data_IF_457522909703
#
_entry.id   IF_457522909703
#
_cell.length_a   1.000
_cell.length_b   1.000
_cell.length_c   1.000
_cell.angle_alpha   90.00
_cell.angle_beta   90.00
_cell.angle_gamma   90.00
#
_symmetry.space_group_name_H-M   'P 1'
#
loop_
_entity.id
_entity.type
_entity.pdbx_description
1 polymer ?
#
# COMPACT_ATOMS: atom_id res chain seq x y z
N UNK A 1 -4.15 -11.24 -12.92
CA UNK A 1 -3.53 -10.07 -13.76
C UNK A 1 -1.85 -11.10 -13.68
N UNK A 2 -1.15 -11.48 -14.54
CA UNK A 2 0.19 -12.14 -14.59
C UNK A 2 1.37 -10.75 -14.02
N UNK A 3 1.70 -10.65 -12.79
CA UNK A 3 3.11 -9.92 -12.32
C UNK A 3 4.24 -10.75 -12.82
N UNK A 4 4.35 -11.99 -12.16
CA UNK A 4 5.74 -12.61 -12.44
C UNK A 4 5.31 -14.28 -12.36
N UNK A 5 6.76 -14.63 -13.13
CA UNK A 5 6.76 -16.18 -14.00
C UNK A 5 7.81 -16.69 -12.82
N UNK A 6 7.47 -17.89 -12.98
CA UNK A 6 8.59 -18.86 -12.26
C UNK A 6 10.02 -18.39 -12.82
N UNK A 7 11.14 -18.81 -11.71
CA UNK A 7 12.52 -17.96 -12.41
C UNK A 7 12.29 -16.85 -11.69
N UNK A 8 11.72 -15.89 -11.96
CA UNK A 8 11.78 -14.51 -11.90
C UNK A 8 12.40 -14.04 -10.73
N UNK A 9 13.49 -12.96 -10.48
CA UNK A 9 14.02 -12.77 -9.07
C UNK A 9 13.25 -11.74 -8.93
N UNK A 10 13.24 -11.24 -7.58
CA UNK A 10 12.34 -10.28 -6.68
C UNK A 10 13.05 -9.66 -5.43
N UNK A 11 13.30 -8.45 -5.57
CA UNK A 11 13.71 -7.67 -4.96
C UNK A 11 12.71 -7.33 -3.13
N UNK A 12 13.66 -7.53 -1.96
CA UNK A 12 12.91 -7.34 -1.07
C UNK A 12 13.80 -6.16 -0.29
N UNK A 13 13.33 -5.59 0.21
CA UNK A 13 14.06 -4.06 0.59
C UNK A 13 12.88 -3.33 2.12
N UNK A 14 13.56 -2.41 3.03
CA UNK A 14 12.88 -1.96 3.78
C UNK A 14 12.94 -0.26 3.89
N UNK A 15 12.08 0.31 2.90
CA UNK A 15 12.39 1.55 2.92
C UNK A 15 11.58 2.65 4.11
N UNK A 16 11.04 2.42 5.03
CA UNK A 16 10.38 2.81 5.97
C UNK A 16 11.21 2.55 6.96
N UNK A 17 11.00 1.91 8.54
CA UNK A 17 11.23 1.33 9.90
C UNK A 17 11.88 0.46 9.49
N UNK A 18 13.12 0.04 9.95
CA UNK A 18 13.79 -1.00 10.44
C UNK A 18 12.94 -2.20 11.17
N UNK A 19 13.19 -3.42 11.01
CA UNK A 19 12.42 -4.55 11.13
C UNK A 19 13.54 -5.01 11.95
N UNK A 20 12.74 -4.96 13.72
CA UNK A 20 13.11 -5.82 14.20
C UNK A 20 14.12 -7.04 14.23
N UNK A 21 15.18 -7.66 14.78
CA UNK A 21 15.85 -8.53 14.30
C UNK A 21 14.78 -9.55 14.63
N UNK A 22 14.16 -9.63 15.94
CA UNK A 22 13.07 -10.62 16.03
C UNK A 22 11.68 -11.49 15.12
N UNK A 23 12.11 -10.67 13.32
CA UNK A 23 11.72 -10.64 12.48
C UNK A 23 12.37 -11.67 11.57
N UNK A 24 13.89 -12.03 11.82
CA UNK A 24 15.20 -12.38 11.01
C UNK A 24 14.43 -13.80 10.39
N UNK A 25 13.86 -14.88 11.43
CA UNK A 25 12.85 -15.88 10.97
C UNK A 25 12.01 -15.66 9.99
N UNK A 26 11.11 -14.90 10.23
CA UNK A 26 10.05 -14.70 9.87
C UNK A 26 10.19 -14.03 8.48
N UNK A 27 11.26 -13.52 8.10
CA UNK A 27 12.13 -12.91 6.77
C UNK A 27 12.62 -14.49 5.98
N UNK A 28 13.47 -15.23 6.67
CA UNK A 28 13.89 -16.78 5.89
C UNK A 28 12.73 -17.64 5.51
N UNK A 29 11.29 -17.49 6.48
CA UNK A 29 10.15 -17.92 5.98
C UNK A 29 9.56 -17.59 4.72
N UNK A 30 9.53 -16.34 4.18
CA UNK A 30 9.00 -15.54 3.32
C UNK A 30 9.92 -15.96 2.31
N UNK A 31 11.24 -16.02 2.36
CA UNK A 31 12.25 -16.40 1.24
C UNK A 31 11.64 -17.71 1.03
N UNK A 32 11.25 -18.69 2.00
CA UNK A 32 11.00 -20.20 1.48
C UNK A 32 10.11 -20.12 1.21
N UNK A 33 8.62 -19.56 1.32
CA UNK A 33 7.84 -19.34 0.56
C UNK A 33 7.60 -18.77 -0.77
N UNK A 34 8.69 -17.78 -1.28
CA UNK A 34 8.86 -17.55 -2.03
C UNK A 34 9.46 -18.47 -3.18
N UNK A 35 10.23 -18.78 -2.68
CA UNK A 35 10.94 -20.11 -3.62
C UNK A 35 10.12 -21.10 -3.60
N UNK A 36 9.09 -21.31 -3.27
CA UNK A 36 7.88 -22.44 -3.29
C UNK A 36 7.48 -22.42 -4.57
N UNK A 37 6.92 -21.12 -4.36
CA UNK A 37 6.02 -20.12 -5.65
C UNK A 37 7.14 -20.10 -7.01
N UNK A 38 8.09 -20.25 -6.77
CA UNK A 38 8.92 -20.96 -7.88
C UNK A 38 9.93 -19.47 -7.82
N UNK A 39 9.88 -18.07 -6.91
CA UNK A 39 10.23 -17.08 -7.27
C UNK A 39 11.95 -17.00 -6.45
N UNK A 40 12.74 -15.91 -7.03
CA UNK A 40 14.33 -15.99 -6.20
C UNK A 40 14.17 -14.60 -5.53
N UNK A 41 14.16 -14.70 -4.42
CA UNK A 41 13.97 -14.08 -3.44
C UNK A 41 15.73 -13.36 -3.31
N UNK A 42 15.72 -11.68 -3.95
CA UNK A 42 16.99 -11.18 -3.53
C UNK A 42 16.90 -10.20 -2.17
N UNK A 43 17.22 -10.50 -1.25
CA UNK A 43 17.35 -9.31 -0.25
C UNK A 43 18.15 -8.65 -0.29
N UNK A 44 17.73 -7.21 0.45
CA UNK A 44 18.80 -6.07 0.70
C UNK A 44 19.47 -6.07 2.22
N UNK A 45 20.61 -6.15 2.27
CA UNK A 45 21.64 -5.85 2.94
C UNK A 45 21.19 -4.91 4.42
N UNK A 46 20.00 -4.15 4.33
CA UNK A 46 19.88 -3.35 5.77
C UNK A 46 18.31 -3.46 6.05
N UNK A 47 18.16 -4.29 6.04
CA UNK A 47 16.30 -4.54 6.32
C UNK A 47 16.33 -4.84 8.11
N UNK A 48 16.85 -5.02 8.57
CA UNK A 48 17.31 -4.72 10.14
C UNK A 48 17.29 -3.21 10.56
N UNK A 49 16.61 -3.09 11.86
CA UNK A 49 17.07 -1.63 13.10
C UNK A 49 18.67 -1.94 12.89
N UNK A 50 19.15 -0.93 12.90
CA UNK A 50 21.10 -0.79 13.40
C UNK A 50 20.62 -0.19 14.72
N UNK A 51 20.55 0.92 14.70
CA UNK A 51 20.19 1.64 16.35
C UNK A 51 18.41 2.55 16.12
N UNK A 52 17.73 2.56 16.94
CA UNK A 52 16.51 2.55 17.21
C UNK A 52 15.51 1.86 16.12
N UNK A 53 14.64 2.78 15.32
CA UNK A 53 13.97 2.52 14.16
C UNK A 53 14.48 2.63 13.34
N UNK A 54 15.88 3.19 13.23
CA UNK A 54 16.86 3.13 11.69
C UNK A 54 17.43 2.18 11.42
N UNK A 55 17.19 1.60 9.54
CA UNK A 55 17.85 0.56 9.64
C UNK A 55 19.23 1.30 8.27
N UNK A 56 19.40 2.78 7.94
CA UNK A 56 19.96 3.22 7.38
C UNK A 56 19.99 4.45 7.42
N UNK A 57 20.99 5.43 6.89
CA UNK A 57 20.11 7.06 6.09
C UNK A 57 18.80 6.84 5.05
N UNK A 58 18.28 7.94 5.06
CA UNK A 58 17.43 8.06 4.09
C UNK A 58 17.66 7.49 2.33
N UNK A 59 19.11 8.29 2.21
CA UNK A 59 20.16 8.13 1.18
C UNK A 59 20.37 7.00 0.66
N UNK A 60 20.97 5.98 1.96
CA UNK A 60 21.32 4.64 1.46
C UNK A 60 20.08 3.89 1.10
N UNK A 61 18.57 4.32 2.29
CA UNK A 61 17.86 3.52 1.36
C UNK A 61 17.29 3.84 0.42
N UNK A 62 17.19 4.59 -0.44
CA UNK A 62 16.54 5.09 -1.48
C UNK A 62 17.77 4.54 -2.59
N UNK A 63 18.93 4.85 -2.24
CA UNK A 63 20.24 3.57 -3.10
C UNK A 63 19.91 2.42 -3.40
N UNK A 64 19.46 1.89 -2.69
CA UNK A 64 19.22 0.19 -2.64
C UNK A 64 17.92 -0.01 -3.54
N UNK A 65 16.76 0.72 -3.21
CA UNK A 65 15.65 0.93 -3.81
C UNK A 65 15.60 1.47 -5.08
N UNK A 66 16.52 2.09 -6.04
CA UNK A 66 17.18 2.48 -7.26
C UNK A 66 17.92 1.29 -7.93
N UNK A 67 18.97 0.89 -7.10
CA UNK A 67 19.76 -0.42 -7.49
C UNK A 67 18.56 -1.74 -7.99
N UNK A 68 17.79 -1.62 -7.09
CA UNK A 68 16.83 -2.78 -7.71
C UNK A 68 15.59 -2.59 -8.84
N UNK A 69 15.56 -1.08 -8.99
CA UNK A 69 15.10 -1.04 -10.15
C UNK A 69 15.86 -0.71 -11.40
N UNK A 70 16.99 -0.39 -11.24
CA UNK A 70 18.02 -0.52 -12.70
C UNK A 70 18.52 -1.62 -12.61
N UNK A 71 18.46 -2.88 -11.83
CA UNK A 71 18.87 -4.43 -11.94
C UNK A 71 17.81 -5.11 -12.99
N UNK A 72 18.25 -5.17 -14.07
CA UNK A 72 16.75 -6.18 -15.17
C UNK A 72 16.83 -7.66 -14.85
N UNK A 73 17.75 -8.04 -14.34
CA UNK A 73 17.32 -9.63 -13.53
C UNK A 73 16.23 -9.36 -12.47
N UNK A 74 16.10 -7.95 -11.82
CA UNK A 74 14.54 -7.92 -11.00
C UNK A 74 13.75 -7.49 -11.80
N UNK A 75 12.36 -8.63 -11.02
CA UNK A 75 11.51 -8.30 -12.02
C UNK A 75 10.08 -7.49 -11.14
N UNK A 76 10.47 -7.12 -10.09
CA UNK A 76 9.59 -6.81 -8.69
C UNK A 76 10.46 -6.36 -7.78
N UNK A 77 9.75 -5.45 -6.97
CA UNK A 77 9.87 -5.20 -5.97
C UNK A 77 9.04 -4.97 -4.50
N UNK A 78 9.54 -5.93 -3.77
CA UNK A 78 8.57 -5.80 -2.19
C UNK A 78 8.96 -4.64 -1.41
N UNK A 79 8.36 -4.07 -0.70
CA UNK A 79 8.91 -3.81 0.71
C UNK A 79 8.16 -4.24 2.01
N UNK A 80 8.72 -4.26 2.79
CA UNK A 80 8.47 -5.51 3.54
C UNK A 80 8.49 -4.57 5.20
N UNK A 81 8.56 -3.63 4.76
CA UNK A 81 8.54 -2.51 5.84
C UNK A 81 7.51 -2.07 6.27
N UNK A 82 7.20 -1.55 7.58
CA UNK A 82 5.82 -0.39 7.31
C UNK A 82 6.66 1.10 8.92
N UNK A 83 5.97 1.55 9.02
CA UNK A 83 6.28 2.58 10.50
C UNK A 83 5.63 3.67 10.44
N UNK A 84 7.01 4.66 10.04
CA UNK A 84 6.45 6.11 10.11
C UNK A 84 7.98 6.82 9.26
N UNK A 85 8.76 6.55 8.31
CA UNK A 85 10.24 6.77 7.63
C UNK A 85 9.77 7.16 6.56
N UNK A 86 8.70 6.26 5.49
CA UNK A 86 9.34 6.10 4.42
C UNK A 86 9.10 7.26 3.42
N UNK A 87 8.70 8.58 4.15
CA UNK A 87 8.45 9.93 3.34
C UNK A 87 9.99 10.52 3.33
N UNK A 88 10.99 9.97 4.20
CA UNK A 88 12.26 10.43 4.37
C UNK A 88 13.47 10.36 3.26
N UNK A 89 12.52 9.01 2.23
CA UNK A 89 13.58 8.60 0.91
C UNK A 89 12.87 9.27 -0.14
N UNK A 90 12.20 9.82 -0.58
CA UNK A 90 11.70 10.66 -1.65
C UNK A 90 12.35 11.29 -2.16
N UNK A 91 13.37 12.23 -1.40
CA UNK A 91 14.12 13.30 -2.67
C UNK A 91 15.30 12.43 -2.79
N UNK A 92 15.69 11.90 -2.27
CA UNK A 92 16.52 10.95 -3.11
C UNK A 92 16.40 9.99 -3.82
N UNK A 93 14.97 9.82 -4.19
CA UNK A 93 14.67 8.66 -5.49
C UNK A 93 14.37 9.66 -7.09
N UNK A 94 15.03 8.61 -8.02
CA UNK A 94 15.54 9.50 -9.24
C UNK A 94 14.16 8.84 -9.56
N UNK A 95 13.00 9.78 -9.92
CA UNK A 95 11.61 8.92 -10.52
C UNK A 95 11.82 9.08 -12.62
N UNK A 96 12.57 9.74 -12.54
CA UNK A 96 13.10 9.04 -14.40
C UNK A 96 13.79 7.94 -14.55
N UNK A 97 14.91 7.43 -13.77
CA UNK A 97 15.00 6.16 -13.58
C UNK A 97 14.08 5.43 -13.40
N UNK A 98 13.12 5.42 -12.71
CA UNK A 98 12.69 4.74 -12.15
C UNK A 98 11.02 4.45 -13.63
N UNK A 99 11.05 5.67 -14.00
CA UNK A 99 10.10 5.74 -15.06
C UNK A 99 10.65 4.78 -16.40
N UNK A 100 12.13 4.67 -16.43
CA UNK A 100 12.95 3.90 -17.32
C UNK A 100 13.31 2.61 -17.09
N UNK A 101 12.84 2.42 -16.11
CA UNK A 101 13.14 0.85 -15.31
C UNK A 101 11.61 0.53 -14.43
N UNK A 102 10.66 0.26 -14.91
CA UNK A 102 9.06 -0.14 -14.45
C UNK A 102 9.48 -1.49 -14.10
N UNK A 103 8.69 -1.66 -13.06
CA UNK A 103 8.60 -2.66 -12.81
C UNK A 103 7.88 -3.31 -11.37
N UNK A 104 6.87 -3.91 -11.22
CA UNK A 104 6.17 -3.82 -10.39
C UNK A 104 6.74 -3.87 -8.63
N UNK A 105 6.04 -2.34 -7.89
CA UNK A 105 6.99 -2.06 -6.04
C UNK A 105 5.40 -2.30 -5.60
N UNK A 106 5.84 -2.98 -4.71
CA UNK A 106 4.34 -3.77 -3.50
C UNK A 106 4.99 -3.29 -2.08
N UNK A 107 3.68 -2.96 -1.85
CA UNK A 107 3.99 -2.30 -0.47
C UNK A 107 2.97 -1.79 0.18
N UNK A 108 3.34 -1.60 2.18
CA UNK A 108 1.39 -1.22 2.68
C UNK A 108 1.99 -0.32 3.61
N UNK A 109 0.80 0.07 4.31
CA UNK A 109 0.52 0.54 5.90
C UNK A 109 1.64 2.26 5.26
N UNK A 110 2.70 2.79 5.69
CA UNK A 110 3.75 3.98 6.09
C UNK A 110 4.01 3.87 4.22
N UNK A 111 4.03 2.60 3.65
CA UNK A 111 4.83 2.45 2.33
C UNK A 111 3.40 3.38 0.95
N UNK A 112 2.18 3.42 1.63
CA UNK A 112 0.97 4.14 0.64
C UNK A 112 1.94 5.81 0.57
N UNK A 113 2.80 6.12 1.05
CA UNK A 113 3.61 7.17 0.72
C UNK A 113 4.69 6.98 -0.63
N UNK A 114 5.40 6.02 -0.79
CA UNK A 114 5.90 5.71 -1.68
C UNK A 114 5.32 4.80 -2.82
N UNK A 115 4.19 4.20 -2.87
CA UNK A 115 3.69 3.78 -3.84
C UNK A 115 2.93 4.83 -4.61
N UNK A 116 2.10 6.02 -3.51
CA UNK A 116 1.42 6.85 -4.26
C UNK A 116 2.36 8.17 -4.78
N UNK A 117 3.67 8.38 -4.22
CA UNK A 117 4.76 9.19 -4.97
C UNK A 117 5.21 8.51 -6.37
N UNK A 118 5.28 7.03 -6.79
CA UNK A 118 5.88 6.75 -7.71
C UNK A 118 4.92 6.84 -9.00
N UNK A 119 3.46 6.78 -8.35
CA UNK A 119 2.56 6.69 -9.27
C UNK A 119 2.30 8.23 -9.71
N UNK A 120 2.77 8.89 -8.68
CA UNK A 120 2.29 10.56 -9.07
C UNK A 120 3.92 10.72 -9.81
N UNK A 121 4.63 10.55 -9.57
CA UNK A 121 5.45 11.57 -10.29
C UNK A 121 5.83 10.17 -12.10
N UNK A 122 5.41 9.07 -12.29
CA UNK A 122 5.80 8.02 -13.44
C UNK A 122 4.40 7.97 -13.96
N UNK A 123 3.30 7.32 -13.38
CA UNK A 123 2.04 6.96 -14.11
C UNK A 123 2.20 5.60 -13.76
N UNK A 124 3.85 5.14 -13.19
CA UNK A 124 3.54 3.35 -12.98
C UNK A 124 2.81 3.03 -11.90
N UNK A 125 2.08 2.06 -12.45
CA UNK A 125 0.80 1.13 -11.40
C UNK A 125 1.71 0.89 -9.86
N UNK A 126 1.40 1.03 -9.52
CA UNK A 126 1.89 0.09 -7.37
C UNK A 126 0.50 -0.67 -7.17
N UNK A 127 1.73 -1.31 -5.92
CA UNK A 127 -0.01 -2.08 -5.40
C UNK A 127 0.43 -2.17 -3.72
N UNK A 128 -0.37 -1.79 -3.52
CA UNK A 128 -1.13 -1.53 -1.77
C UNK A 128 -1.24 -2.98 -1.40
N UNK A 129 -0.14 -3.84 -1.29
CA UNK A 129 -0.22 -5.47 -0.65
C UNK A 129 0.87 -5.34 0.35
N UNK A 130 0.68 -6.22 1.69
CA UNK A 130 1.65 -6.70 2.47
C UNK A 130 2.04 -8.72 2.07
N UNK A 131 3.33 -8.44 1.48
CA UNK A 131 3.82 -9.37 0.88
C UNK A 131 4.08 -10.84 2.23
N UNK A 132 4.60 -10.43 3.78
CA UNK A 132 4.43 -10.56 4.88
C UNK A 132 2.98 -11.84 4.81
N UNK A 133 2.08 -11.35 4.23
CA UNK A 133 0.98 -12.38 4.76
C UNK A 133 0.93 -13.62 4.09
N UNK A 134 2.23 -13.51 3.12
CA UNK A 134 2.51 -15.49 2.84
C UNK A 134 3.47 -15.99 3.93
N UNK A 135 2.99 -15.54 5.10
CA UNK A 135 3.84 -16.88 6.55
C UNK A 135 2.69 -16.55 7.28
N UNK A 136 3.30 -17.29 8.63
CA UNK A 136 1.83 -17.61 9.64
C UNK A 136 0.75 -17.83 9.42
N UNK A 137 -0.33 -17.54 10.21
CA UNK A 137 -1.83 -18.42 10.52
C UNK A 137 -2.61 -19.23 9.39
N UNK A 138 -2.56 -17.98 7.89
CA UNK A 138 -2.87 -17.12 7.19
C UNK A 138 -2.23 -17.70 5.82
N UNK A 139 -1.05 -18.54 6.27
CA UNK A 139 -0.17 -18.52 4.61
C UNK A 139 -0.78 -19.54 3.32
N UNK A 140 -1.52 -20.88 4.25
CA UNK A 140 -2.12 -21.40 2.65
C UNK A 140 -2.75 -20.53 1.62
N UNK A 141 -3.81 -19.96 2.29
CA UNK A 141 -4.63 -19.35 1.56
C UNK A 141 -4.23 -18.07 1.13
N UNK A 142 -3.48 -17.61 1.83
CA UNK A 142 -2.82 -16.05 0.98
C UNK A 142 -1.83 -16.37 0.04
N UNK A 143 -0.67 -17.54 -0.05
CA UNK A 143 0.00 -18.57 -1.19
C UNK A 143 -0.51 -18.99 -2.39
N UNK A 144 -1.76 -19.60 -1.89
CA UNK A 144 -2.77 -19.81 -3.09
C UNK A 144 -3.12 -18.73 -4.04
N UNK A 145 -4.04 -17.52 -2.94
CA UNK A 145 -4.28 -16.01 -3.68
C UNK A 145 -3.75 -15.50 -4.30
N UNK A 146 -2.07 -15.07 -4.05
CA UNK A 146 -0.80 -14.63 -4.32
C UNK A 146 -0.31 -15.20 -5.99
N UNK A 147 -0.79 -16.85 -5.93
CA UNK A 147 -0.22 -17.46 -7.18
C UNK A 147 -1.45 -17.62 -8.23
N UNK A 148 -2.35 -17.57 -7.88
CA UNK A 148 -3.70 -17.21 -8.70
C UNK A 148 -3.59 -15.43 -9.14
N UNK A 149 -3.46 -14.80 -8.52
CA UNK A 149 -3.57 -13.05 -8.84
C UNK A 149 -2.20 -13.19 -9.67
N UNK A 150 -1.47 -13.30 -9.12
CA UNK A 150 0.02 -12.01 -9.33
C UNK A 150 0.87 -13.45 -10.56
N UNK A 151 0.70 -14.92 -10.65
CA UNK A 151 1.45 -15.95 -11.71
C UNK A 151 0.73 -16.28 -12.32
N UNK A 152 -0.43 -16.81 -12.54
CA UNK A 152 -1.56 -17.30 -12.90
C UNK A 152 -2.57 -16.76 -13.91
N UNK A 153 -2.59 -15.43 -13.72
CA UNK A 153 -3.50 -14.19 -14.70
C UNK A 153 -4.85 -14.35 -13.79
N UNK A 154 -4.75 -14.93 -12.75
CA UNK A 154 -6.02 -14.71 -12.11
C UNK A 154 -6.14 -13.31 -10.91
N UNK A 155 -7.83 -13.29 -10.55
CA UNK A 155 -7.83 -11.64 -9.56
C UNK A 155 -8.24 -12.32 -8.35
N UNK A 156 -7.94 -13.00 -7.62
CA UNK A 156 -8.18 -13.58 -6.17
C UNK A 156 -7.92 -12.21 -5.23
N UNK A 157 -7.28 -11.83 -5.56
CA UNK A 157 -6.19 -10.35 -4.57
C UNK A 157 -6.66 -9.09 -5.18
N UNK A 158 -7.67 -9.10 -5.98
CA UNK A 158 -8.28 -7.98 -6.43
C UNK A 158 -9.69 -8.17 -6.12
N UNK A 159 -10.25 -8.91 -6.24
CA UNK A 159 -12.15 -9.07 -6.14
C UNK A 159 -12.21 -9.05 -4.67
N UNK A 160 -12.97 -8.16 -4.33
CA UNK A 160 -13.23 -8.10 -2.45
C UNK A 160 -14.32 -7.80 -2.48
N UNK A 161 -15.37 -8.22 -1.66
CA UNK A 161 -16.57 -7.87 -0.78
C UNK A 161 -16.77 -6.46 -0.41
N UNK A 162 -17.68 -5.75 -0.58
CA UNK A 162 -17.92 -4.46 0.11
C UNK A 162 -19.46 -4.25 -0.42
N UNK A 163 -20.04 -2.95 0.95
CA UNK A 163 -20.60 -2.63 1.32
C UNK A 163 -21.39 -0.92 0.67
N UNK A 164 -22.19 -0.75 0.05
CA UNK A 164 -22.55 0.59 0.18
C UNK A 164 -23.01 2.02 1.24
N UNK A 165 -22.44 2.24 1.58
CA UNK A 165 -22.56 3.40 2.47
C UNK A 165 -23.32 4.68 2.05
N UNK A 166 -22.96 5.12 0.50
CA UNK A 166 -23.49 5.55 -0.07
C UNK A 166 -23.47 5.81 -1.45
N UNK A 167 -24.31 5.90 -2.54
CA UNK A 167 -24.32 5.87 -3.84
C UNK A 167 -24.58 4.45 -4.17
N UNK A 168 -24.07 4.07 -5.39
CA UNK A 168 -25.04 3.19 -5.97
C UNK A 168 -23.83 1.92 -6.82
N UNK A 169 -23.16 3.46 -7.50
CA UNK A 169 -22.13 3.10 -8.37
C UNK A 169 -20.92 4.20 -8.52
N UNK A 170 -19.61 3.68 -8.86
CA UNK A 170 -18.42 4.37 -9.18
C UNK A 170 -17.39 4.19 -9.83
N UNK A 171 -16.96 4.42 -10.64
CA UNK A 171 -15.52 4.15 -11.80
C UNK A 171 -14.71 5.23 -11.58
N UNK A 172 -13.65 5.02 -11.57
CA UNK A 172 -12.51 5.85 -11.81
C UNK A 172 -11.01 5.05 -11.37
N UNK A 173 -9.67 5.63 -11.64
CA UNK A 173 -8.11 5.24 -11.45
C UNK A 173 -8.23 6.00 -9.59
N UNK A 174 -7.62 4.43 -9.00
CA UNK A 174 -7.36 4.21 -7.69
C UNK A 174 -6.33 5.14 -7.03
N UNK A 175 -6.23 6.35 -6.02
CA UNK A 175 -5.10 6.44 -4.86
C UNK A 175 -5.04 6.86 -4.15
N UNK A 176 -4.51 6.60 -3.22
CA UNK A 176 -4.29 6.47 -1.41
C UNK A 176 -3.54 5.32 -0.51
N UNK A 177 -4.20 4.96 -0.17
CA UNK A 177 -3.79 3.87 0.85
C UNK A 177 -4.20 4.42 2.42
N UNK A 178 -2.83 3.88 2.86
CA UNK A 178 -3.45 4.20 4.77
C UNK A 178 -3.43 6.05 4.82
N UNK A 179 -4.63 5.83 5.62
CA UNK A 179 -5.31 7.56 5.97
C UNK A 179 -4.45 8.37 6.47
N UNK A 180 -3.66 8.10 7.14
CA UNK A 180 -2.60 9.10 8.00
C UNK A 180 -1.22 8.98 7.31
N UNK A 181 -0.93 8.05 6.57
CA UNK A 181 0.58 8.11 6.51
C UNK A 181 0.64 8.60 4.63
N UNK A 182 -0.97 8.84 3.95
CA UNK A 182 -0.89 9.29 2.54
C UNK A 182 -0.22 11.31 3.10
N UNK A 183 -1.32 11.61 4.17
CA UNK A 183 -1.39 12.96 4.77
C UNK A 183 0.55 13.41 4.39
N UNK A 184 1.46 12.54 4.72
CA UNK A 184 2.44 12.91 4.53
C UNK A 184 3.33 14.18 3.34
N UNK A 185 2.38 13.26 2.22
CA UNK A 185 2.80 13.58 0.79
C UNK A 185 2.34 15.23 0.85
N UNK A 186 1.31 15.76 1.58
CA UNK A 186 0.62 16.44 1.66
C UNK A 186 1.44 18.13 1.57
N UNK A 187 1.00 19.30 0.34
CA UNK A 187 1.89 20.08 0.30
C UNK A 187 3.69 19.65 -1.00
N UNK A 188 3.66 18.77 -0.69
CA UNK A 188 5.05 18.33 -1.88
C UNK A 188 4.12 18.25 -2.81
N UNK A 189 5.26 17.98 -3.93
CA UNK A 189 5.18 17.38 -5.39
C UNK A 189 5.02 16.34 -5.50
N UNK A 190 4.79 15.10 -4.43
CA UNK A 190 4.68 13.90 -4.39
C UNK A 190 3.38 14.00 -4.07
N UNK A 191 2.31 14.48 -4.17
CA UNK A 191 1.12 14.34 -3.36
C UNK A 191 0.34 13.90 -5.23
N UNK A 192 -0.54 13.12 -5.28
CA UNK A 192 -0.87 12.68 -6.21
C UNK A 192 -2.10 13.57 -6.27
N UNK A 193 -2.68 13.59 -7.58
CA UNK A 193 -4.22 14.53 -7.86
C UNK A 193 -5.42 13.64 -7.84
N UNK A 194 -6.11 14.03 -7.37
CA UNK A 194 -7.42 13.69 -6.88
C UNK A 194 -8.46 13.68 -7.69
N UNK A 195 -8.33 14.90 -8.64
CA UNK A 195 -8.80 15.07 -9.54
C UNK A 195 -9.50 13.74 -10.50
N UNK A 196 -10.82 13.90 -10.43
CA UNK A 196 -11.89 12.20 -11.43
C UNK A 196 -11.45 11.11 -10.52
N UNK A 197 -10.58 11.38 -9.34
CA UNK A 197 -10.22 9.71 -9.37
C UNK A 197 -11.28 8.89 -7.69
N UNK A 198 -10.57 7.97 -7.82
CA UNK A 198 -11.39 7.31 -6.63
C UNK A 198 -10.19 7.31 -5.39
N UNK A 199 -10.68 7.53 -3.94
CA UNK A 199 -9.56 7.69 -3.26
C UNK A 199 -9.53 6.58 -2.26
N UNK A 200 -8.73 5.52 -1.78
CA UNK A 200 -8.87 4.34 -1.22
C UNK A 200 -8.58 4.88 0.32
N UNK A 201 -8.57 4.78 1.84
CA UNK A 201 -8.56 5.02 2.83
C UNK A 201 -8.52 3.70 3.35
N UNK A 202 -7.80 3.68 4.12
CA UNK A 202 -7.54 2.43 5.06
C UNK A 202 -7.21 3.01 6.51
N UNK A 203 -6.73 2.46 7.81
CA UNK A 203 -5.63 2.69 8.83
C UNK A 203 -5.91 1.64 9.94
N UNK A 204 -4.37 0.57 9.96
CA UNK A 204 -3.87 0.10 11.26
C UNK A 204 -4.96 0.76 12.92
N UNK A 205 -4.53 1.97 12.93
CA UNK A 205 -4.40 2.17 14.31
C UNK A 205 -5.16 3.52 14.39
N UNK A 206 -5.95 3.61 15.73
CA UNK A 206 -6.61 5.47 15.43
C UNK A 206 -7.96 5.17 16.23
N UNK A 207 -8.13 6.30 17.37
CA UNK A 207 -9.99 6.55 17.70
C UNK A 207 -10.63 6.93 16.69
N UNK A 208 -11.58 7.93 17.41
CA UNK A 208 -12.69 9.08 16.71
C UNK A 208 -11.91 10.18 16.45
N UNK A 209 -11.46 10.77 17.66
CA UNK A 209 -10.84 12.05 17.25
C UNK A 209 -9.69 11.81 16.06
N UNK A 210 -8.41 10.95 16.24
CA UNK A 210 -7.49 10.26 15.10
C UNK A 210 -8.43 10.63 13.99
N UNK A 211 -9.10 9.87 13.62
CA UNK A 211 -9.69 9.76 11.98
C UNK A 211 -10.46 10.79 11.73
N UNK A 212 -11.20 11.80 13.03
CA UNK A 212 -11.64 13.00 12.47
C UNK A 212 -10.79 14.11 11.87
N UNK A 213 -9.61 14.13 12.60
CA UNK A 213 -8.83 15.07 12.25
C UNK A 213 -8.26 14.73 10.82
N UNK A 214 -7.78 13.48 10.65
CA UNK A 214 -7.02 13.18 9.27
C UNK A 214 -7.89 13.48 8.18
N UNK A 215 -9.48 12.75 8.39
CA UNK A 215 -10.57 13.20 7.51
C UNK A 215 -10.72 14.84 7.30
N UNK A 216 -10.62 15.27 8.28
CA UNK A 216 -10.48 16.92 8.30
C UNK A 216 -9.65 17.52 7.42
N UNK A 217 -8.23 17.01 7.78
CA UNK A 217 -7.79 17.68 6.62
C UNK A 217 -7.60 17.22 5.37
N UNK A 218 -8.16 16.30 5.11
CA UNK A 218 -8.40 15.92 3.14
C UNK A 218 -9.27 16.69 2.75
N UNK A 219 -10.32 17.25 3.79
CA UNK A 219 -11.32 18.20 3.11
C UNK A 219 -10.70 19.58 2.81
N UNK A 220 -10.09 19.76 4.13
CA UNK A 220 -9.39 21.47 3.93
C UNK A 220 -8.05 21.67 2.96
N UNK A 221 -7.66 19.96 2.25
CA UNK A 221 -6.89 20.06 0.95
C UNK A 221 -7.86 20.02 -0.20
N UNK A 222 -9.37 20.01 0.05
CA UNK A 222 -10.32 20.29 -1.23
C UNK A 222 -10.29 18.53 -2.20
N UNK A 223 -9.77 17.40 -1.09
CA UNK A 223 -9.51 15.97 -1.71
C UNK A 223 -11.37 15.59 -2.20
N UNK A 224 -12.25 16.10 -1.00
CA UNK A 224 -13.56 15.42 -1.48
C UNK A 224 -14.28 16.46 -2.41
N UNK A 225 -13.86 17.26 -3.03
CA UNK A 225 -14.42 18.25 -3.77
C UNK A 225 -13.84 17.77 -5.28
N UNK A 226 -12.52 16.88 -5.54
CA UNK A 226 -12.34 16.93 -6.18
C UNK A 226 -12.73 15.38 -6.82
N UNK A 227 -12.35 14.24 -6.00
CA UNK A 227 -13.02 12.86 -6.13
C UNK A 227 -13.95 12.25 -6.92
N UNK A 228 -13.77 11.62 -7.22
CA UNK A 228 -15.26 10.92 -7.84
C UNK A 228 -15.71 9.50 -6.97
N UNK A 229 -15.28 9.20 -5.82
CA UNK A 229 -15.45 7.84 -4.93
C UNK A 229 -14.79 7.98 -3.87
N UNK A 230 -15.26 7.47 -2.58
CA UNK A 230 -14.36 6.85 -1.83
C UNK A 230 -14.78 5.42 -1.34
N UNK A 231 -13.66 4.61 -0.98
CA UNK A 231 -13.16 3.39 -0.80
C UNK A 231 -12.24 3.26 0.75
N UNK A 232 -13.37 2.99 1.91
CA UNK A 232 -12.55 3.04 3.16
C UNK A 232 -12.48 1.45 2.91
N UNK A 233 -11.77 1.03 3.41
CA UNK A 233 -10.84 -0.03 3.65
C UNK A 233 -11.09 -0.59 5.13
N UNK A 234 -9.94 -1.24 5.79
CA UNK A 234 -10.26 -2.08 6.97
C UNK A 234 -9.74 -0.47 8.17
N UNK A 235 -10.35 -0.21 8.85
CA UNK A 235 -10.14 0.68 9.94
C UNK A 235 -9.68 -0.43 11.48
N UNK A 236 -8.78 -1.20 11.49
CA UNK A 236 -8.61 -2.18 12.30
C UNK A 236 -8.73 -1.77 13.67
N UNK A 237 -8.42 -0.88 14.46
CA UNK A 237 -8.50 -0.71 15.90
C UNK A 237 -10.17 0.25 15.76
N UNK A 238 -10.52 0.75 14.99
CA UNK A 238 -12.14 1.24 15.20
C UNK A 238 -12.83 0.06 15.44
N UNK A 239 -12.73 -0.69 14.05
CA UNK A 239 -13.89 -2.34 14.09
C UNK A 239 -13.68 -3.28 15.43
N UNK A 240 -12.02 -3.49 15.96
CA UNK A 240 -11.78 -4.35 16.97
C UNK A 240 -12.47 -3.86 18.18
N UNK A 241 -12.33 -2.49 18.77
CA UNK A 241 -12.76 -1.59 19.70
C UNK A 241 -13.92 -1.17 19.66
N UNK A 242 -14.88 -1.30 18.52
CA UNK A 242 -16.55 -0.98 18.27
C UNK A 242 -16.70 0.04 18.53
N UNK A 243 -15.52 1.57 18.00
CA UNK A 243 -15.61 2.66 18.23
C UNK A 243 -16.77 3.57 17.35
N UNK A 244 -17.43 4.30 18.66
CA UNK A 244 -18.92 5.18 17.69
C UNK A 244 -18.43 6.75 17.67
N UNK A 245 -18.76 7.36 17.05
CA UNK A 245 -19.17 7.02 15.70
C UNK A 245 -18.19 6.21 15.19
N UNK A 246 -18.94 5.24 13.69
CA UNK A 246 -17.40 4.91 13.40
C UNK A 246 -17.21 5.52 11.98
N UNK A 247 -16.20 4.87 11.46
CA UNK A 247 -15.45 5.64 10.24
C UNK A 247 -16.62 5.70 8.79
N UNK A 248 -17.68 5.10 9.00
CA UNK A 248 -18.58 5.67 7.56
C UNK A 248 -19.09 6.44 8.33
N UNK A 249 -20.08 6.91 9.41
CA UNK A 249 -20.26 7.54 10.20
C UNK A 249 -19.38 9.14 9.91
N UNK A 250 -18.47 8.99 10.15
CA UNK A 250 -17.38 10.55 10.48
C UNK A 250 -16.68 10.32 8.72
N UNK A 251 -17.34 9.54 7.87
CA UNK A 251 -16.60 10.19 6.60
C UNK A 251 -18.14 10.91 5.90
N UNK A 252 -18.72 10.36 6.18
CA UNK A 252 -20.18 10.87 5.96
C UNK A 252 -20.68 12.68 6.26
N UNK A 253 -20.38 12.92 7.87
CA UNK A 253 -20.19 14.07 8.61
C UNK A 253 -18.98 14.63 8.19
N UNK A 254 -17.43 14.39 8.03
CA UNK A 254 -16.96 15.03 7.11
C UNK A 254 -16.92 15.69 5.60
N UNK A 255 -17.48 14.93 4.74
CA UNK A 255 -17.61 15.25 3.13
C UNK A 255 -18.29 16.32 3.01
N UNK A 256 -19.68 15.35 3.81
CA UNK A 256 -20.84 16.45 2.97
C UNK A 256 -21.75 16.57 2.29
N UNK A 257 -21.13 15.87 1.20
CA UNK A 257 -21.87 15.51 -0.27
C UNK A 257 -22.21 14.32 -0.47
N UNK A 258 -23.55 14.46 -0.71
CA UNK A 258 -24.70 12.74 -0.77
C UNK A 258 -24.48 12.29 -1.81
N UNK A 259 -23.73 13.40 -3.02
CA UNK A 259 -23.62 12.76 -4.25
C UNK A 259 -22.22 11.78 -4.20
N UNK A 260 -21.28 12.01 -4.09
CA UNK A 260 -20.08 11.24 -3.59
C UNK A 260 -20.38 9.71 -3.24
N UNK A 261 -19.81 8.62 -3.92
CA UNK A 261 -20.13 7.19 -4.00
C UNK A 261 -19.28 6.91 -2.67
N UNK A 262 -19.59 6.13 -1.67
CA UNK A 262 -18.65 5.78 -0.53
C UNK A 262 -19.23 4.36 -0.47
N UNK A 263 -18.12 3.35 -0.24
CA UNK A 263 -18.25 1.73 0.04
C UNK A 263 -17.51 1.80 1.01
N UNK A 264 -17.60 0.44 1.70
CA UNK A 264 -16.76 -0.24 2.84
C UNK A 264 -16.53 -1.17 2.91
N UNK A 265 -15.40 -1.61 3.07
CA UNK A 265 -14.38 -3.19 2.85
C UNK A 265 -13.92 -3.54 4.23
N UNK A 266 -14.01 -4.68 4.67
CA UNK A 266 -13.03 -4.88 5.58
C UNK A 266 -11.80 -6.26 4.98
N UNK A 267 -11.90 -6.15 3.69
CA UNK A 267 -10.96 -7.14 3.10
C UNK A 267 -9.55 -6.92 2.60
N UNK A 268 -9.66 -5.25 2.54
CA UNK A 268 -7.96 -4.29 2.31
C UNK A 268 -7.65 -3.94 3.52
N UNK A 269 -6.59 -3.68 3.66
CA UNK A 269 -5.81 -3.17 4.88
C UNK A 269 -4.97 -3.91 5.80
N UNK A 270 -4.94 -4.46 6.90
CA UNK A 270 -4.00 -4.42 8.26
C UNK A 270 -3.83 -5.93 8.18
N UNK A 271 -5.16 -6.61 7.70
CA UNK A 271 -5.29 -7.62 8.35
C UNK A 271 -4.73 -9.02 7.80
N UNK A 272 -4.55 -10.05 8.48
CA UNK A 272 -3.84 -11.35 7.54
C UNK A 272 -4.12 -12.18 6.85
N UNK A 273 -5.46 -11.44 5.63
CA UNK A 273 -5.98 -11.78 4.71
C UNK A 273 -6.00 -10.67 3.89
N UNK A 274 -5.37 -9.64 4.18
CA UNK A 274 -5.61 -7.91 3.10
C UNK A 274 -5.81 -8.46 1.67
N UNK A 275 -6.31 -8.12 0.88
CA UNK A 275 -6.12 -8.25 -0.28
C UNK A 275 -5.26 -7.28 -1.07
N UNK A 276 -5.48 -6.93 -2.20
CA UNK A 276 -4.23 -6.08 -3.38
C UNK A 276 -4.88 -4.66 -3.31
N UNK A 277 -4.76 -3.50 -3.14
CA UNK A 277 -5.12 -2.90 -4.07
C UNK A 277 -4.02 -2.08 -4.40
N UNK A 278 -4.43 -1.99 -6.85
CA UNK A 278 -4.14 -1.36 -7.29
C UNK A 278 -3.70 0.55 -7.23
N UNK A 279 -3.20 1.13 -6.90
CA UNK A 279 -2.43 2.38 -7.03
C UNK A 279 -2.49 2.83 -8.28
N UNK A 280 -3.12 3.68 -9.03
CA UNK A 280 -3.35 4.32 -10.46
C UNK A 280 -4.25 3.03 -11.23
N UNK A 281 -4.51 1.94 -10.69
CA UNK A 281 -5.63 0.55 -11.78
C UNK A 281 -7.11 1.83 -11.36
N UNK A 282 -7.66 1.40 -12.64
CA UNK A 282 -8.72 1.80 -12.66
C UNK A 282 -10.13 0.78 -11.61
N UNK A 283 -10.76 1.25 -11.54
CA UNK A 283 -12.18 0.22 -10.85
C UNK A 283 -13.63 0.38 -11.32
N UNK A 284 -14.61 -0.42 -11.43
CA UNK A 284 -15.69 0.07 -11.54
C UNK A 284 -16.38 -0.94 -10.89
N UNK A 285 -17.32 -0.43 -10.02
CA UNK A 285 -18.57 -0.82 -8.93
C UNK A 285 -19.32 -0.55 -9.06
#
# INVERSE_FOLDING_TARGET
MKLFSKGDKVGIVACSNGLDKSNILKMNELGEALKELGLIPVFSDNLYKNYSVFNGSNKEKAEILMNFFIDNDIKGIFDVSGGDLANGILDHLNFETIRNNMKPFLGYSDLSVVINAIYSQTNMKTYLYQIRNLIGDRREVQVEEFKNTFMDNGSKLLTFNYEWVQGCAMEGIVVGGNLRCLLKLAGTKYMPDFKDKIIFLESLGGDVPKMFTYLTQYKQLGVFEQVKGIILGEFSEMEREKHVPNISEITKEIVENSNIPIIKTSEIGHSKSSKCMIIGGKIKL
#
